data_IF_046202627187
#
_entry.id   IF_046202627187
#
_cell.length_a   1.000
_cell.length_b   1.000
_cell.length_c   1.000
_cell.angle_alpha   90.00
_cell.angle_beta   90.00
_cell.angle_gamma   90.00
#
_symmetry.space_group_name_H-M   'P 1'
#
loop_
_entity.id
_entity.type
_entity.pdbx_description
1 polymer ?
#
# COMPACT_ATOMS: atom_id res chain seq x y z
N UNK A 1 15.30 17.73 1.22
CA UNK A 1 15.37 18.11 -0.05
C UNK A 1 14.12 17.19 -0.98
N UNK A 2 14.45 16.25 -0.83
CA UNK A 2 13.87 15.24 -1.63
C UNK A 2 12.46 14.77 -1.26
N UNK A 3 11.89 14.56 0.67
CA UNK A 3 10.55 14.27 0.93
C UNK A 3 9.46 15.70 0.85
N UNK A 4 10.53 17.10 1.14
CA UNK A 4 9.66 18.46 1.08
C UNK A 4 9.13 18.51 -0.85
N UNK A 5 9.97 18.16 -1.51
CA UNK A 5 9.63 17.94 -3.23
C UNK A 5 8.36 17.11 -3.39
N UNK A 6 8.49 15.88 -2.68
CA UNK A 6 7.71 15.59 -2.93
C UNK A 6 6.11 15.34 -2.19
N UNK A 7 6.30 16.55 -1.44
CA UNK A 7 5.09 17.05 -1.17
C UNK A 7 3.78 17.62 -2.37
N UNK A 8 5.02 18.55 -3.03
CA UNK A 8 5.08 19.43 -3.87
C UNK A 8 3.59 18.91 -5.16
N UNK A 9 3.26 19.80 -5.97
CA UNK A 9 2.42 19.68 -6.69
C UNK A 9 2.26 18.48 -7.64
N UNK A 10 4.05 18.99 -8.27
CA UNK A 10 4.29 17.77 -8.88
C UNK A 10 4.59 16.11 -9.24
N UNK A 11 4.46 16.08 -7.76
CA UNK A 11 4.54 14.46 -6.65
C UNK A 11 2.96 14.60 -6.61
N UNK A 12 2.89 14.42 -5.02
CA UNK A 12 1.72 13.90 -4.28
C UNK A 12 0.78 15.66 -3.78
N UNK A 13 0.79 16.31 -4.26
CA UNK A 13 0.37 17.47 -3.76
C UNK A 13 -0.67 17.33 -2.34
N UNK A 14 0.00 17.68 -1.39
CA UNK A 14 -0.44 16.60 -0.11
C UNK A 14 -1.51 18.22 0.52
N UNK A 15 -1.22 18.97 0.11
CA UNK A 15 -2.43 20.24 0.57
C UNK A 15 -3.80 20.17 -0.33
N UNK A 16 -3.54 19.70 -1.37
CA UNK A 16 -5.16 19.26 -1.88
C UNK A 16 -5.27 17.92 -1.66
N UNK A 17 -4.27 16.90 -1.73
CA UNK A 17 -4.53 15.18 -1.75
C UNK A 17 -3.48 14.88 -0.40
N UNK A 18 -4.18 15.11 0.95
CA UNK A 18 -3.74 14.76 1.92
C UNK A 18 -3.43 13.15 2.62
N UNK A 19 -4.73 12.20 2.03
CA UNK A 19 -4.58 10.99 1.99
C UNK A 19 -4.41 10.23 1.04
N UNK A 20 -3.78 9.18 0.87
CA UNK A 20 -3.50 8.13 0.50
C UNK A 20 -4.65 7.00 0.96
N UNK A 21 -5.77 6.49 0.01
CA UNK A 21 -6.54 5.51 0.91
C UNK A 21 -6.35 4.39 0.07
N UNK A 22 -6.77 3.14 0.50
CA UNK A 22 -6.93 1.38 0.21
C UNK A 22 -7.96 0.88 0.36
N UNK A 23 -9.31 0.77 -0.03
CA UNK A 23 -10.22 0.05 -0.01
C UNK A 23 -10.41 -1.75 -0.44
N UNK A 24 -10.50 -2.27 0.59
CA UNK A 24 -10.54 -3.99 0.10
C UNK A 24 -11.85 -3.94 -0.39
N UNK A 25 -12.23 -4.82 -2.02
CA UNK A 25 -13.37 -5.60 -2.13
C UNK A 25 -13.38 -6.69 -2.10
N UNK A 26 -12.29 -7.37 -2.31
CA UNK A 26 -12.65 -8.77 -1.77
C UNK A 26 -11.35 -9.57 -1.42
N UNK A 27 -10.97 -10.66 -0.76
CA UNK A 27 -9.85 -11.30 -0.68
C UNK A 27 -10.20 -12.81 -0.96
N UNK A 28 -9.34 -13.15 -1.48
CA UNK A 28 -9.09 -14.80 -1.88
C UNK A 28 -8.06 -15.89 -1.12
N UNK A 29 -8.36 -16.67 -0.74
CA UNK A 29 -7.47 -17.77 -0.56
C UNK A 29 -6.60 -18.54 -1.60
N UNK A 30 -4.83 -17.79 -1.24
CA UNK A 30 -3.84 -18.45 -2.33
C UNK A 30 -3.35 -20.07 -1.77
N UNK A 31 -3.68 -20.28 -0.46
CA UNK A 31 -3.26 -21.50 0.30
C UNK A 31 -1.77 -20.81 0.96
N UNK A 32 -1.22 -21.98 1.76
CA UNK A 32 -0.49 -21.68 2.80
C UNK A 32 0.08 -20.75 3.17
N UNK A 33 -0.90 -19.76 3.80
CA UNK A 33 -1.36 -18.57 4.46
C UNK A 33 -1.00 -17.30 3.30
N UNK A 34 -0.65 -17.40 2.11
CA UNK A 34 -1.19 -16.28 1.38
C UNK A 34 -2.55 -16.02 1.24
N UNK A 35 -2.79 -14.91 0.30
CA UNK A 35 -4.08 -14.56 -0.06
C UNK A 35 -3.68 -13.32 -0.93
N UNK A 36 -4.97 -13.54 -2.15
CA UNK A 36 -4.83 -12.39 -3.12
C UNK A 36 -6.07 -11.29 -2.87
N UNK A 37 -5.58 -10.29 -2.63
CA UNK A 37 -6.29 -8.69 -1.73
C UNK A 37 -6.47 -7.97 -3.13
N UNK A 38 -7.61 -7.97 -3.31
CA UNK A 38 -7.95 -7.13 -4.20
C UNK A 38 -8.73 -5.78 -3.84
N UNK A 39 -8.39 -4.48 -4.06
CA UNK A 39 -9.24 -3.24 -3.63
C UNK A 39 -8.52 -1.81 -4.34
N UNK A 40 -9.87 -1.20 -3.85
CA UNK A 40 -9.48 0.17 -4.84
C UNK A 40 -8.82 1.17 -4.16
N UNK A 41 -7.47 1.18 -4.07
CA UNK A 41 -6.10 2.29 -4.36
C UNK A 41 -6.42 4.23 -4.79
N UNK A 42 -6.96 4.75 -3.63
CA UNK A 42 -7.19 6.11 -4.04
C UNK A 42 -5.53 6.84 -3.70
N UNK A 43 -4.40 7.61 -4.64
CA UNK A 43 -3.70 8.43 -4.65
C UNK A 43 -3.93 9.81 -5.21
N UNK A 44 -3.77 10.99 -5.28
CA UNK A 44 -4.05 12.15 -5.61
C UNK A 44 -5.47 12.23 -6.30
N UNK A 45 -6.13 11.97 -5.72
CA UNK A 45 -7.48 11.88 -6.04
C UNK A 45 -7.92 10.78 -6.98
N UNK A 46 -7.04 10.31 -7.80
CA UNK A 46 -7.50 8.69 -8.30
C UNK A 46 -7.33 8.00 -8.29
N UNK A 47 -8.49 7.07 -7.93
CA UNK A 47 -8.82 5.67 -7.81
C UNK A 47 -8.50 4.90 -8.77
N UNK A 48 -7.67 3.49 -8.52
CA UNK A 48 -7.23 2.57 -9.05
C UNK A 48 -8.07 1.11 -8.52
N UNK A 49 -8.20 0.10 -9.07
CA UNK A 49 -7.91 -1.06 -8.25
C UNK A 49 -6.89 -1.60 -8.54
N UNK A 50 -6.10 -2.78 -7.73
CA UNK A 50 -5.13 -2.86 -7.29
C UNK A 50 -5.31 -4.08 -6.75
N UNK A 51 -4.70 -5.23 -7.37
CA UNK A 51 -4.27 -6.79 -6.61
C UNK A 51 -2.75 -6.71 -5.72
N UNK A 52 -2.88 -7.55 -4.18
CA UNK A 52 -1.89 -7.43 -3.60
C UNK A 52 -1.59 -8.73 -2.90
N UNK A 53 -0.46 -9.04 -2.85
CA UNK A 53 -0.26 -10.21 -2.15
C UNK A 53 -0.08 -9.62 -0.71
N UNK A 54 -1.28 -10.89 0.14
CA UNK A 54 -1.27 -10.39 1.47
C UNK A 54 -0.82 -12.07 2.19
N UNK A 55 0.49 -11.75 2.76
CA UNK A 55 0.92 -13.17 4.03
C UNK A 55 0.37 -12.89 5.29
N UNK A 56 -0.62 -14.08 5.38
CA UNK A 56 -0.38 -14.41 7.01
C UNK A 56 0.53 -14.86 7.58
N UNK A 57 1.35 -14.17 8.70
CA UNK A 57 2.67 -14.62 9.35
C UNK A 57 2.17 -15.20 10.68
N UNK A 58 1.41 -15.70 11.42
CA UNK A 58 0.67 -16.58 12.19
C UNK A 58 0.03 -15.68 13.32
N UNK A 59 0.01 -16.19 13.77
CA UNK A 59 -0.92 -15.33 14.94
C UNK A 59 0.05 -15.74 17.08
N UNK A 60 0.31 -15.19 17.74
CA UNK A 60 0.99 -15.13 18.92
C UNK A 60 0.22 -14.76 20.08
N UNK A 61 -0.13 -15.51 21.22
CA UNK A 61 -1.06 -15.01 22.25
C UNK A 61 0.12 -14.37 23.12
N UNK A 62 0.21 -13.03 23.51
CA UNK A 62 1.54 -12.14 24.67
C UNK A 62 1.24 -12.99 25.96
N UNK A 63 2.20 -13.56 26.51
CA UNK A 63 1.80 -14.37 28.01
C UNK A 63 1.40 -13.41 29.10
N UNK A 64 1.74 -12.26 29.12
CA UNK A 64 1.42 -11.11 30.34
C UNK A 64 0.26 -10.55 29.59
N UNK A 65 -0.13 -10.28 28.85
CA UNK A 65 -1.63 -9.64 28.20
C UNK A 65 -2.54 -10.64 28.45
N UNK A 66 -2.19 -11.78 27.70
CA UNK A 66 -3.58 -12.75 27.22
C UNK A 66 -4.23 -12.36 26.31
N UNK A 67 -3.38 -11.11 25.25
CA UNK A 67 -4.00 -10.64 24.19
C UNK A 67 -3.49 -11.46 23.19
N UNK A 68 -3.84 -11.81 21.64
CA UNK A 68 -3.65 -12.16 20.86
C UNK A 68 -2.79 -11.40 19.71
N UNK A 69 -1.81 -11.39 19.35
CA UNK A 69 -1.39 -10.64 18.03
C UNK A 69 -1.25 -11.40 16.74
N UNK A 70 -1.96 -10.55 15.60
CA UNK A 70 -2.09 -11.27 14.02
C UNK A 70 -1.00 -10.65 13.48
N UNK A 71 0.13 -11.33 12.32
CA UNK A 71 0.90 -10.42 12.04
C UNK A 71 1.04 -10.49 10.61
N UNK A 72 0.75 -9.71 9.59
CA UNK A 72 0.72 -9.52 8.19
C UNK A 72 1.69 -8.62 7.75
N UNK A 73 2.10 -9.16 5.98
CA UNK A 73 2.96 -8.55 5.32
C UNK A 73 2.10 -8.30 4.06
N UNK A 74 1.67 -7.07 3.61
CA UNK A 74 1.11 -6.65 2.57
C UNK A 74 2.59 -6.50 1.15
N UNK A 75 2.28 -7.25 -0.13
CA UNK A 75 3.08 -6.81 -1.00
C UNK A 75 2.42 -6.14 -2.56
N UNK A 76 2.69 -5.36 -3.16
CA UNK A 76 2.57 -4.60 -4.34
C UNK A 76 3.15 -4.37 -5.41
N UNK A 77 2.43 -3.85 -6.42
CA UNK A 77 3.53 -2.87 -7.42
C UNK A 77 2.63 -2.13 -7.98
N UNK A 78 2.32 -0.56 -8.20
CA UNK A 78 1.49 -0.12 -8.48
C UNK A 78 2.49 1.11 -9.33
N UNK A 79 1.79 1.79 -10.47
CA UNK A 79 2.49 2.76 -11.54
C UNK A 79 1.79 4.09 -11.01
N UNK A 80 2.96 4.56 -10.26
CA UNK A 80 3.16 6.22 -10.39
C UNK A 80 2.01 6.95 -11.55
N UNK A 81 2.66 6.67 -12.70
CA UNK A 81 1.78 7.59 -13.82
C UNK A 81 0.16 6.99 -14.17
N UNK A 82 -0.12 6.42 -13.17
CA UNK A 82 -1.07 5.79 -12.86
C UNK A 82 -2.37 6.70 -12.33
N UNK A 83 -1.77 7.18 -10.96
CA UNK A 83 -2.00 8.14 -10.27
C UNK A 83 -1.70 10.15 -10.86
N UNK A 84 -0.72 9.69 -11.87
CA UNK A 84 -0.41 10.88 -12.29
C UNK A 84 0.34 12.21 -11.19
N UNK A 85 1.10 11.12 -10.91
CA UNK A 85 2.50 11.12 -9.92
C UNK A 85 3.80 11.43 -10.89
N UNK A 86 4.26 12.65 -10.38
CA UNK A 86 5.42 12.77 -10.96
C UNK A 86 5.61 12.81 -12.46
N UNK A 87 4.35 13.59 -13.29
CA UNK A 87 3.75 13.20 -14.61
C UNK A 87 5.29 14.20 -15.49
N UNK A 88 5.49 14.85 -14.84
CA UNK A 88 7.04 15.63 -15.70
C UNK A 88 8.47 15.01 -15.80
N UNK A 89 8.63 13.72 -14.78
CA UNK A 89 9.47 13.15 -14.89
C UNK A 89 9.19 11.81 -15.33
N UNK A 90 9.82 11.71 -17.03
CA UNK A 90 9.33 10.05 -18.02
C UNK A 90 10.36 9.02 -17.10
N UNK A 91 9.83 7.41 -17.53
CA UNK A 91 10.45 6.23 -16.58
C UNK A 91 11.91 6.48 -16.63
N UNK A 92 12.53 6.65 -17.62
CA UNK A 92 14.44 7.07 -17.91
C UNK A 92 14.76 7.20 -16.68
N UNK A 93 14.25 8.50 -16.21
CA UNK A 93 14.63 9.40 -15.20
C UNK A 93 14.05 8.89 -13.57
N UNK A 94 12.94 8.63 -13.51
CA UNK A 94 12.46 8.10 -12.69
C UNK A 94 11.47 6.80 -13.33
N UNK A 95 11.82 5.71 -12.27
CA UNK A 95 11.04 4.34 -12.42
C UNK A 95 9.70 4.87 -12.67
N UNK A 96 8.78 4.02 -13.21
CA UNK A 96 7.10 3.81 -13.41
C UNK A 96 6.47 3.43 -11.88
N UNK A 97 7.62 1.72 -11.98
CA UNK A 97 7.11 0.87 -11.05
C UNK A 97 7.36 1.15 -9.84
N UNK A 98 6.59 1.41 -8.50
CA UNK A 98 6.90 1.76 -7.57
C UNK A 98 6.30 0.01 -6.59
N UNK A 99 7.14 -0.90 -6.52
CA UNK A 99 7.27 -1.86 -5.05
C UNK A 99 7.05 -1.62 -3.82
N UNK A 100 5.70 -1.43 -3.10
CA UNK A 100 5.64 -1.61 -1.53
C UNK A 100 5.27 -2.65 -0.89
N UNK A 101 5.89 -2.50 0.58
CA UNK A 101 5.72 -3.60 2.00
C UNK A 101 4.69 -2.93 2.49
N UNK A 102 3.83 -3.41 2.96
CA UNK A 102 3.32 -3.34 4.30
C UNK A 102 3.62 -3.82 5.18
N UNK A 103 3.78 -3.60 6.45
CA UNK A 103 4.11 -4.69 7.25
C UNK A 103 3.08 -4.14 9.04
N UNK A 104 2.29 -5.14 9.21
CA UNK A 104 1.20 -4.60 10.09
C UNK A 104 1.00 -5.85 11.00
N UNK A 105 0.92 -5.64 12.17
CA UNK A 105 0.18 -6.62 13.58
C UNK A 105 -1.11 -5.64 13.66
N UNK A 106 -2.10 -6.63 14.37
CA UNK A 106 -3.48 -6.86 14.77
C UNK A 106 -3.30 -7.20 16.22
N UNK A 107 -3.66 -6.22 17.52
CA UNK A 107 -4.29 -6.58 18.41
C UNK A 107 -5.24 -6.66 18.60
N UNK A 108 -6.02 -8.14 19.40
CA UNK A 108 -7.00 -8.32 19.68
C UNK A 108 -7.99 -7.67 21.22
#
# INVERSE_FOLDING_TARGET
>A
MRDGHLKGPDFFDVEKYPQITFKSTGINNAGEGQYKLTGDLTAKGITKKVELTLTYRGSVENPQTKKTSAGFKLTGVIKRSDFGIGSAFPAPMLGDEVPFVVNAEFQQ
#
